data_IF_399303734160
#
_entry.id   IF_399303734160
#
_cell.length_a   1.000
_cell.length_b   1.000
_cell.length_c   1.000
_cell.angle_alpha   90.00
_cell.angle_beta   90.00
_cell.angle_gamma   90.00
#
_symmetry.space_group_name_H-M   'P 1'
#
loop_
_entity.id
_entity.type
_entity.pdbx_description
1 polymer ?
#
# COMPACT_ATOMS: atom_id res chain seq x y z
N UNK A 1 -14.81 38.87 47.86
CA UNK A 1 -14.94 37.53 47.16
C UNK A 1 -13.89 37.42 45.92
N UNK A 2 -12.65 37.57 45.61
CA UNK A 2 -11.99 37.23 44.68
C UNK A 2 -12.12 35.92 44.06
N UNK A 3 -12.31 36.45 42.32
CA UNK A 3 -12.10 35.43 41.41
C UNK A 3 -11.59 34.53 41.13
N UNK A 4 -11.39 32.91 41.24
CA UNK A 4 -10.80 32.34 40.57
C UNK A 4 -10.58 32.52 39.07
N UNK A 5 -8.86 33.11 38.65
CA UNK A 5 -8.48 33.37 37.42
C UNK A 5 -8.07 31.48 36.98
N UNK A 6 -9.15 31.03 36.05
CA UNK A 6 -9.27 29.85 35.11
C UNK A 6 -7.76 29.87 34.68
N UNK A 7 -6.99 29.08 34.76
CA UNK A 7 -5.39 28.89 34.53
C UNK A 7 -5.58 28.79 33.38
N UNK A 8 -5.41 29.25 32.10
CA UNK A 8 -5.08 29.11 30.99
C UNK A 8 -4.03 28.06 30.98
N UNK A 9 -3.93 26.98 31.04
CA UNK A 9 -2.58 26.12 30.74
C UNK A 9 -1.78 26.48 29.13
N UNK A 10 -0.99 27.60 29.15
CA UNK A 10 -0.36 27.64 27.74
C UNK A 10 0.66 26.54 27.70
N UNK A 11 0.31 25.80 26.99
CA UNK A 11 1.33 24.83 26.44
C UNK A 11 2.02 25.42 25.51
N UNK A 12 3.33 25.34 25.99
CA UNK A 12 4.55 25.73 24.82
C UNK A 12 4.26 25.33 23.67
N UNK A 13 4.47 26.33 22.13
CA UNK A 13 4.63 25.55 21.34
C UNK A 13 4.94 24.49 20.95
N UNK A 14 6.39 24.46 21.36
CA UNK A 14 6.94 22.89 20.85
C UNK A 14 6.56 21.79 22.02
N UNK A 15 5.86 21.77 23.05
CA UNK A 15 5.20 20.50 23.57
C UNK A 15 4.12 20.27 22.57
N UNK A 16 3.05 20.92 22.14
CA UNK A 16 1.89 20.74 21.16
C UNK A 16 2.68 20.11 19.71
N UNK A 17 4.06 20.70 19.18
CA UNK A 17 4.51 20.03 18.03
C UNK A 17 4.76 18.65 18.50
N UNK A 18 5.61 18.75 19.02
CA UNK A 18 5.95 17.09 19.71
C UNK A 18 4.93 16.16 19.74
N UNK A 19 3.99 16.62 20.26
CA UNK A 19 1.89 15.39 20.69
C UNK A 19 1.66 15.27 19.27
N UNK A 20 1.75 16.44 18.23
CA UNK A 20 0.93 16.38 16.87
C UNK A 20 2.08 15.14 16.06
N UNK A 21 3.50 15.24 15.97
CA UNK A 21 4.65 14.48 15.88
C UNK A 21 4.21 12.84 16.32
N UNK A 22 4.13 12.43 17.64
CA UNK A 22 3.64 11.63 18.46
C UNK A 22 2.11 10.61 17.97
N UNK A 23 1.45 11.83 17.59
CA UNK A 23 0.06 11.38 16.89
C UNK A 23 0.43 10.53 15.49
N UNK A 24 1.19 11.32 15.00
CA UNK A 24 0.81 11.20 13.33
C UNK A 24 1.48 9.89 12.98
N UNK A 25 2.50 9.79 14.24
CA UNK A 25 3.23 8.45 13.80
C UNK A 25 2.63 7.21 14.73
N UNK A 26 1.77 7.22 15.45
CA UNK A 26 0.94 6.20 15.62
C UNK A 26 -0.16 5.83 14.85
N UNK A 27 -0.57 7.07 14.32
CA UNK A 27 -1.85 6.88 12.62
C UNK A 27 -1.08 5.96 11.63
N UNK A 28 0.36 6.31 11.49
CA UNK A 28 0.72 5.90 10.68
C UNK A 28 0.95 4.30 10.33
N UNK A 29 1.57 4.08 11.80
CA UNK A 29 1.56 2.45 12.65
C UNK A 29 0.70 1.82 12.43
N UNK A 30 -0.86 2.39 12.87
CA UNK A 30 -1.85 1.78 12.32
C UNK A 30 -1.98 1.41 11.29
N UNK A 31 -1.80 2.91 10.04
CA UNK A 31 -2.65 2.49 8.77
C UNK A 31 -1.08 1.31 7.90
N UNK A 32 0.03 1.41 8.82
CA UNK A 32 0.64 0.44 7.86
C UNK A 32 -0.07 -1.00 8.27
N UNK A 33 0.25 -0.94 9.62
CA UNK A 33 -0.70 -2.58 10.26
C UNK A 33 -1.84 -2.56 9.71
N UNK A 34 -2.36 -2.33 8.89
CA UNK A 34 -3.90 -2.38 8.04
C UNK A 34 -3.07 -2.80 6.51
N UNK A 35 -2.38 -2.32 6.11
CA UNK A 35 -1.78 -2.55 4.99
C UNK A 35 -0.83 -3.50 4.62
N UNK A 36 -0.48 -4.38 5.71
CA UNK A 36 0.21 -5.02 5.76
C UNK A 36 -0.21 -6.26 4.70
N UNK A 37 0.52 -7.14 4.21
CA UNK A 37 -0.40 -8.34 3.55
C UNK A 37 -0.19 -9.33 4.25
N UNK A 38 -1.50 -10.15 3.85
CA UNK A 38 -2.08 -11.62 4.92
C UNK A 38 -1.13 -12.23 4.95
N UNK A 39 -0.13 -12.40 4.04
CA UNK A 39 1.04 -13.58 3.88
C UNK A 39 1.79 -13.68 5.27
N UNK A 40 2.38 -12.04 5.77
CA UNK A 40 3.03 -11.76 7.12
C UNK A 40 2.29 -12.52 8.24
N UNK A 41 0.63 -12.70 8.27
CA UNK A 41 0.20 -13.53 9.56
C UNK A 41 -0.15 -15.01 9.30
N UNK A 42 0.34 -15.46 8.45
CA UNK A 42 0.46 -16.53 8.29
C UNK A 42 0.57 -17.83 9.11
N UNK A 43 0.84 -18.52 9.19
CA UNK A 43 1.17 -19.63 10.50
C UNK A 43 2.74 -19.59 10.19
N UNK A 44 3.45 -19.14 9.64
CA UNK A 44 4.93 -19.16 9.50
C UNK A 44 5.35 -17.67 9.30
N UNK A 45 4.47 -16.88 8.92
CA UNK A 45 4.79 -15.38 9.00
C UNK A 45 5.35 -14.67 10.05
N UNK A 46 6.31 -13.74 10.22
CA UNK A 46 7.06 -12.74 11.35
C UNK A 46 5.90 -12.25 12.26
N UNK A 47 4.40 -11.98 11.40
CA UNK A 47 3.75 -11.49 12.87
C UNK A 47 2.77 -12.13 13.16
N UNK A 48 2.31 -13.82 12.82
CA UNK A 48 1.65 -14.28 13.49
C UNK A 48 0.68 -14.44 14.50
N UNK A 49 1.19 -13.95 15.57
CA UNK A 49 1.06 -13.41 17.04
C UNK A 49 -0.23 -12.65 16.99
N UNK A 50 -0.14 -11.67 15.81
CA UNK A 50 -0.99 -10.28 15.83
C UNK A 50 -2.11 -10.72 14.81
N UNK A 51 -2.04 -11.90 13.96
CA UNK A 51 -3.16 -12.37 12.85
C UNK A 51 -4.38 -12.19 13.52
N UNK A 52 -4.92 -12.23 14.74
CA UNK A 52 -6.02 -12.10 15.95
C UNK A 52 -6.78 -10.86 15.26
N UNK A 53 -5.91 -9.98 15.73
CA UNK A 53 -6.10 -8.19 15.17
C UNK A 53 -6.30 -7.79 14.10
N UNK A 54 -5.43 -8.21 13.02
CA UNK A 54 -5.49 -7.83 11.90
C UNK A 54 -6.70 -8.16 11.16
N UNK A 55 -7.82 -7.36 10.15
CA UNK A 55 -8.51 -7.71 9.43
C UNK A 55 -7.87 -8.83 8.32
N UNK A 56 -8.99 -9.60 7.92
CA UNK A 56 -8.50 -10.63 7.13
C UNK A 56 -9.43 -10.27 5.91
N UNK A 57 -8.71 -10.49 4.53
CA UNK A 57 -9.34 -10.44 3.87
C UNK A 57 -10.72 -11.48 3.57
N UNK A 58 -11.75 -10.90 3.35
CA UNK A 58 -12.99 -11.93 3.26
C UNK A 58 -13.07 -12.49 2.27
N UNK A 59 -12.16 -12.34 0.89
CA UNK A 59 -12.03 -12.76 -0.34
C UNK A 59 -10.34 -13.50 -0.42
N UNK A 60 -10.64 -14.91 -0.10
CA UNK A 60 -9.06 -15.59 -0.43
C UNK A 60 -9.16 -15.90 -1.41
N UNK A 61 -9.87 -16.24 -2.48
CA UNK A 61 -9.59 -16.77 -4.18
C UNK A 61 -8.78 -15.66 -5.05
N UNK A 62 -7.79 -15.84 -5.87
CA UNK A 62 -7.17 -15.05 -6.42
C UNK A 62 -8.12 -13.97 -7.43
N UNK A 63 -7.71 -12.68 -7.46
CA UNK A 63 -8.46 -12.15 -8.46
C UNK A 63 -8.12 -12.39 -9.90
N UNK A 64 -9.19 -12.25 -10.79
CA UNK A 64 -8.73 -12.59 -12.22
C UNK A 64 -8.09 -11.44 -12.85
N UNK A 65 -7.60 -10.54 -12.62
CA UNK A 65 -6.66 -9.12 -13.18
C UNK A 65 -5.34 -9.53 -12.54
N UNK A 66 -5.26 -9.99 -11.11
CA UNK A 66 -4.00 -10.08 -10.29
C UNK A 66 -3.63 -11.54 -10.66
N UNK A 67 -4.22 -12.45 -11.73
CA UNK A 67 -3.85 -13.54 -12.03
C UNK A 67 -3.22 -12.85 -13.41
N UNK A 68 -3.76 -12.58 -14.17
CA UNK A 68 -3.16 -11.28 -15.75
C UNK A 68 -1.95 -10.89 -15.28
N UNK A 69 -2.11 -10.05 -14.39
CA UNK A 69 -0.73 -9.35 -14.00
C UNK A 69 0.43 -10.53 -13.60
N UNK A 70 0.14 -11.94 -12.95
CA UNK A 70 0.96 -12.74 -12.91
C UNK A 70 1.33 -13.30 -14.11
N UNK A 71 0.62 -13.37 -14.93
CA UNK A 71 1.73 -13.92 -16.03
C UNK A 71 2.22 -13.09 -16.70
N UNK A 72 2.09 -11.72 -16.30
CA UNK A 72 2.92 -10.40 -17.17
C UNK A 72 4.20 -10.36 -16.41
N UNK A 73 4.53 -10.56 -15.64
CA UNK A 73 5.35 -10.06 -14.47
C UNK A 73 6.37 -11.68 -15.07
N UNK A 74 5.33 -13.07 -14.80
CA UNK A 74 6.37 -14.33 -15.18
C UNK A 74 6.98 -14.11 -16.82
N UNK A 75 6.20 -13.23 -17.41
CA UNK A 75 6.45 -13.03 -19.01
C UNK A 75 8.18 -12.17 -19.29
N UNK A 76 7.81 -11.06 -18.39
CA UNK A 76 9.12 -10.29 -17.96
C UNK A 76 10.00 -10.68 -17.58
N UNK A 77 9.89 -12.15 -16.32
CA UNK A 77 11.27 -12.56 -15.99
C UNK A 77 11.63 -13.66 -16.84
N UNK A 78 10.89 -14.32 -17.48
CA UNK A 78 11.86 -15.48 -18.58
C UNK A 78 12.05 -14.24 -19.82
N UNK A 79 11.58 -13.21 -20.10
CA UNK A 79 12.28 -12.40 -21.62
C UNK A 79 12.88 -11.61 -21.04
N UNK A 80 13.10 -11.02 -20.13
CA UNK A 80 13.73 -9.79 -19.64
C UNK A 80 12.54 -8.63 -20.00
N UNK A 81 13.45 -7.12 -19.89
CA UNK A 81 12.75 -5.66 -20.56
C UNK A 81 12.61 -5.89 -21.56
N UNK A 82 12.83 -6.47 -22.42
CA UNK A 82 13.23 -6.37 -24.06
C UNK A 82 11.87 -7.26 -24.71
N UNK A 83 11.41 -7.99 -24.00
CA UNK A 83 10.03 -9.00 -24.11
C UNK A 83 9.15 -8.18 -24.07
N UNK A 84 8.94 -7.11 -23.12
CA UNK A 84 7.86 -6.13 -23.28
C UNK A 84 6.84 -6.13 -24.59
N UNK A 85 7.08 -5.95 -25.51
CA UNK A 85 6.98 -5.85 -27.17
C UNK A 85 6.18 -7.09 -27.05
N UNK A 86 6.59 -8.13 -27.20
CA UNK A 86 6.15 -9.68 -27.43
C UNK A 86 4.58 -10.03 -26.17
N UNK A 87 5.33 -9.33 -24.81
CA UNK A 87 4.01 -9.66 -24.33
C UNK A 87 2.65 -8.92 -24.55
N UNK A 88 2.81 -7.57 -25.35
CA UNK A 88 1.45 -7.01 -26.21
C UNK A 88 1.34 -7.40 -27.09
N UNK A 89 1.99 -8.00 -28.11
CA UNK A 89 1.82 -8.85 -29.05
C UNK A 89 0.77 -10.17 -29.14
N UNK A 90 0.94 -10.76 -27.99
CA UNK A 90 0.49 -11.76 -27.22
C UNK A 90 -0.73 -11.58 -26.87
N UNK A 91 -1.17 -10.48 -26.11
CA UNK A 91 -2.14 -10.00 -25.42
C UNK A 91 -2.92 -9.91 -26.84
N UNK A 92 -2.41 -9.40 -27.33
CA UNK A 92 -3.41 -8.34 -28.50
C UNK A 92 -4.16 -9.24 -29.37
N UNK A 93 -3.39 -10.45 -29.68
CA UNK A 93 -3.79 -11.92 -30.29
C UNK A 93 -4.46 -13.13 -29.55
N UNK A 94 -4.48 -12.72 -28.24
CA UNK A 94 -5.18 -13.66 -27.28
C UNK A 94 -6.63 -12.62 -27.58
N UNK A 95 -6.39 -11.66 -27.08
CA UNK A 95 -7.84 -10.80 -27.16
C UNK A 95 -8.70 -10.83 -28.42
N UNK A 96 -8.24 -10.97 -29.42
CA UNK A 96 -8.75 -11.18 -30.78
C UNK A 96 -9.70 -12.82 -30.65
N UNK A 97 -9.53 -13.71 -29.89
CA UNK A 97 -9.86 -15.11 -29.99
C UNK A 97 -11.30 -15.01 -28.61
N UNK A 98 -11.44 -13.51 -27.84
CA UNK A 98 -11.92 -13.86 -26.38
C UNK A 98 -13.59 -12.79 -27.27
N UNK A 99 -14.45 -13.60 -26.41
CA UNK A 99 -15.80 -12.92 -26.78
C UNK A 99 -16.21 -11.68 -25.70
N UNK A 100 -14.59 -12.07 -24.55
CA UNK A 100 -15.18 -11.23 -23.46
C UNK A 100 -13.33 -9.84 -23.64
N UNK A 101 -13.61 -8.82 -22.65
CA UNK A 101 -11.93 -8.04 -22.56
C UNK A 101 -11.15 -8.21 -21.86
N UNK A 102 -10.36 -8.41 -21.95
CA UNK A 102 -9.07 -9.00 -21.09
C UNK A 102 -8.37 -7.56 -20.87
N UNK A 103 -7.74 -7.20 -19.52
CA UNK A 103 -7.28 -5.83 -18.84
C UNK A 103 -5.96 -5.72 -20.16
N UNK A 104 -5.67 -5.01 -20.89
CA UNK A 104 -4.19 -4.53 -21.39
C UNK A 104 -3.32 -4.70 -20.52
N UNK A 105 -1.45 -4.84 -21.10
CA UNK A 105 -0.49 -4.78 -20.19
C UNK A 105 -0.17 -2.76 -20.03
N UNK A 106 -1.19 -2.01 -19.65
CA UNK A 106 -1.10 -0.69 -19.66
C UNK A 106 -0.68 -0.12 -18.22
N UNK A 107 -0.62 -1.00 -17.28
CA UNK A 107 0.00 -0.87 -15.73
C UNK A 107 1.37 -1.40 -16.02
N UNK A 108 2.33 -0.85 -16.57
CA UNK A 108 3.54 -1.36 -16.91
C UNK A 108 4.47 -0.99 -15.81
N UNK A 109 4.18 0.46 -14.81
CA UNK A 109 4.81 0.54 -13.73
C UNK A 109 4.70 -0.66 -13.11
N UNK A 110 3.74 -1.13 -12.79
CA UNK A 110 3.21 -2.11 -11.55
C UNK A 110 3.69 -3.73 -11.43
N UNK A 111 3.66 -3.93 -13.16
CA UNK A 111 4.09 -5.49 -13.60
C UNK A 111 5.86 -5.12 -13.76
N UNK A 112 6.35 -3.87 -14.15
CA UNK A 112 7.75 -3.38 -13.70
C UNK A 112 8.57 -3.90 -12.48
N UNK A 113 7.31 -3.16 -11.47
CA UNK A 113 7.84 -3.08 -9.97
C UNK A 113 7.92 -4.13 -9.76
N UNK A 114 6.62 -5.03 -9.89
CA UNK A 114 6.77 -6.69 -9.69
C UNK A 114 7.96 -7.21 -10.15
N UNK A 115 8.49 -7.18 -11.32
CA UNK A 115 9.70 -7.94 -11.90
C UNK A 115 10.95 -7.35 -10.87
N UNK A 116 11.07 -6.28 -10.80
CA UNK A 116 12.11 -5.78 -10.39
C UNK A 116 12.36 -6.37 -8.64
N UNK A 117 10.91 -6.65 -7.96
CA UNK A 117 10.96 -6.34 -6.90
C UNK A 117 11.61 -8.10 -6.53
N UNK A 118 10.86 -9.13 -7.35
CA UNK A 118 10.60 -10.21 -7.39
C UNK A 118 12.42 -10.70 -8.17
N UNK A 119 13.01 -9.84 -8.57
CA UNK A 119 14.35 -9.84 -9.06
C UNK A 119 15.16 -9.84 -7.42
N UNK A 120 14.97 -8.83 -7.02
CA UNK A 120 15.63 -8.15 -5.41
C UNK A 120 15.40 -9.79 -4.52
N UNK A 121 14.51 -10.14 -4.33
CA UNK A 121 13.28 -10.70 -3.23
C UNK A 121 14.02 -12.20 -3.30
N UNK A 122 13.90 -12.85 -4.91
CA UNK A 122 13.36 -14.28 -5.41
C UNK A 122 12.18 -14.74 -4.79
N UNK A 123 11.47 -13.71 -4.62
CA UNK A 123 9.55 -14.47 -4.39
C UNK A 123 8.73 -14.88 -5.60
N UNK A 124 7.70 -15.48 -5.15
CA UNK A 124 6.58 -15.75 -6.74
C UNK A 124 6.45 -14.25 -6.74
N UNK A 125 5.93 -14.14 -8.14
CA UNK A 125 5.45 -13.45 -8.82
C UNK A 125 3.91 -13.18 -8.30
N UNK A 126 3.02 -13.67 -7.77
CA UNK A 126 1.84 -13.13 -7.02
C UNK A 126 1.92 -12.36 -5.66
N UNK A 127 3.58 -12.87 -5.06
CA UNK A 127 4.08 -12.23 -3.74
C UNK A 127 4.92 -11.31 -3.93
N UNK A 128 5.27 -11.17 -5.09
CA UNK A 128 5.99 -9.66 -5.65
C UNK A 128 5.07 -8.31 -5.72
N UNK A 129 3.77 -8.89 -6.32
CA UNK A 129 2.61 -7.85 -6.77
C UNK A 129 2.01 -7.84 -5.79
N UNK A 130 1.65 -8.34 -4.63
CA UNK A 130 1.25 -7.97 -3.53
C UNK A 130 2.18 -7.11 -2.70
N UNK A 131 3.06 -7.30 -2.29
CA UNK A 131 4.20 -6.63 -1.80
C UNK A 131 4.24 -5.37 -2.51
N UNK A 132 4.35 -5.39 -3.82
CA UNK A 132 4.51 -3.84 -4.04
C UNK A 132 3.57 -3.11 -4.01
N UNK A 133 2.17 -3.94 -4.04
CA UNK A 133 0.91 -3.11 -3.86
C UNK A 133 0.70 -2.61 -2.48
N UNK A 134 1.02 -3.19 -1.81
CA UNK A 134 1.59 -3.20 0.05
C UNK A 134 2.12 -1.61 0.56
N UNK A 135 3.51 -1.90 -0.14
CA UNK A 135 4.70 -1.00 -0.13
C UNK A 135 4.03 0.36 -0.58
N UNK A 136 3.48 0.54 -1.74
CA UNK A 136 2.80 1.94 -2.62
C UNK A 136 1.84 2.26 -1.64
N UNK A 137 1.02 1.40 -1.17
CA UNK A 137 -0.10 1.93 -0.53
C UNK A 137 0.39 2.68 0.95
N UNK A 138 1.26 2.36 1.89
CA UNK A 138 2.26 2.67 2.41
C UNK A 138 2.79 3.86 2.23
N UNK A 139 3.94 4.17 1.01
CA UNK A 139 4.26 4.84 0.63
C UNK A 139 3.23 6.32 0.02
N UNK A 140 1.65 5.51 -0.40
CA UNK A 140 1.38 6.88 -0.42
C UNK A 140 0.36 7.45 0.90
N UNK A 141 0.08 6.82 2.09
CA UNK A 141 -0.08 7.12 3.44
C UNK A 141 0.99 8.26 3.71
N UNK A 142 2.06 8.14 3.75
CA UNK A 142 2.78 8.89 3.92
C UNK A 142 2.91 9.89 2.97
N UNK A 143 2.84 9.92 1.69
CA UNK A 143 3.02 10.84 0.88
C UNK A 143 1.67 12.09 1.54
N UNK A 144 0.35 11.99 1.53
CA UNK A 144 -0.90 12.20 2.35
C UNK A 144 -0.19 12.82 3.31
N UNK A 145 0.24 12.11 4.19
CA UNK A 145 0.33 12.87 5.87
C UNK A 145 1.85 14.10 5.55
N UNK A 146 2.83 13.81 4.86
CA UNK A 146 3.42 14.89 4.52
C UNK A 146 2.96 15.97 3.27
N UNK A 147 2.04 15.74 2.12
CA UNK A 147 1.44 16.34 1.43
C UNK A 147 0.60 17.62 2.60
N UNK A 148 -0.57 16.55 3.66
CA UNK A 148 -1.33 17.45 4.05
C UNK A 148 -0.61 18.29 5.24
N UNK A 149 0.34 18.13 5.53
CA UNK A 149 1.22 18.95 6.44
C UNK A 149 2.04 20.22 6.20
N UNK A 150 2.57 20.02 4.62
CA UNK A 150 2.99 21.00 4.23
C UNK A 150 1.78 22.36 3.58
N UNK A 151 0.14 21.86 3.29
CA UNK A 151 -0.07 22.77 2.74
C UNK A 151 -1.24 22.93 3.99
N UNK A 152 -2.12 22.44 5.01
CA UNK A 152 -2.37 23.16 5.72
C UNK A 152 -2.08 22.71 7.61
N UNK A 153 -0.92 22.40 7.42
CA UNK A 153 -0.24 22.45 9.00
C UNK A 153 -0.58 20.81 9.61
N UNK A 154 -0.11 20.74 10.79
CA UNK A 154 0.02 19.20 11.64
C UNK A 154 -1.49 18.82 11.87
N UNK A 155 -2.64 19.59 12.38
CA UNK A 155 -3.77 18.87 12.66
C UNK A 155 -4.60 18.65 11.47
N UNK A 156 -4.75 19.29 10.41
CA UNK A 156 -5.13 18.83 9.36
C UNK A 156 -4.30 17.27 8.98
N UNK A 157 -3.01 17.29 8.95
CA UNK A 157 -2.40 16.44 8.47
C UNK A 157 -2.77 15.18 9.24
N UNK A 158 -2.71 15.35 10.80
CA UNK A 158 -3.25 14.01 11.43
C UNK A 158 -4.82 13.64 10.98
N UNK A 159 -5.98 14.43 11.08
CA UNK A 159 -7.22 14.31 9.90
C UNK A 159 -7.05 13.24 8.91
N UNK A 160 -6.29 13.94 8.02
CA UNK A 160 -6.64 13.19 6.49
C UNK A 160 -5.95 11.81 6.67
N UNK A 161 -4.47 12.29 7.38
CA UNK A 161 -3.57 10.43 7.69
C UNK A 161 -5.07 9.54 8.02
N UNK A 162 -5.31 9.96 9.19
CA UNK A 162 -6.58 9.15 10.24
C UNK A 162 -7.43 8.22 8.72
N UNK A 163 -8.07 9.40 7.92
CA UNK A 163 -9.01 8.80 7.50
C UNK A 163 -8.52 8.25 6.11
N UNK A 164 -7.51 8.72 5.69
CA UNK A 164 -6.53 7.55 4.76
C UNK A 164 -5.83 6.21 5.28
N UNK A 165 -5.88 6.12 6.61
CA UNK A 165 -5.10 5.02 7.23
C UNK A 165 -6.15 3.86 7.55
N UNK A 166 -7.27 4.18 7.92
CA UNK A 166 -8.45 3.25 7.51
C UNK A 166 -9.34 3.07 6.28
N UNK A 167 -9.08 4.05 5.63
CA UNK A 167 -9.73 3.66 3.47
C UNK A 167 -9.34 2.73 3.61
N UNK A 168 -10.50 1.55 2.61
CA UNK A 168 -9.94 0.39 1.86
C UNK A 168 -9.36 0.88 0.84
N UNK A 169 -8.44 0.07 0.86
CA UNK A 169 -7.62 -0.22 -0.64
C UNK A 169 -7.40 -1.62 -1.33
#
# INVERSE_FOLDING_TARGET
>A
MPAQESSCRKTSPERSRRIDILLLATVLAVGFFLRLPPATFDRGGSLHGLAQIHPQPAYTTLGFDEDLYRVYVEGLSKGGLGAYPQIVDEYIEHQKTLTGSILPPVRFLYIFAGYVWRSVFGCDAMTALQQVAAFFSMLTLCFVALFTWRLRGPLWSLGVTALFAVAPT
#
